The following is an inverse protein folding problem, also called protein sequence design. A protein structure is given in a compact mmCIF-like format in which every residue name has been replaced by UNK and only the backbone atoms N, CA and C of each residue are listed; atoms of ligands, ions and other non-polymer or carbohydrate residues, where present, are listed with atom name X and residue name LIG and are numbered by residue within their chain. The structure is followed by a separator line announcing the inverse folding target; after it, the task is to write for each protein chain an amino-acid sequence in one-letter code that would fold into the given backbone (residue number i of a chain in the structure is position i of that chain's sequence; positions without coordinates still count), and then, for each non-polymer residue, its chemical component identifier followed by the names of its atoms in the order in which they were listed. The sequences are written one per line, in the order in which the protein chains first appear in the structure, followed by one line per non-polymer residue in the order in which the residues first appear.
data_IF_856483279433
#
_entry.id   IF_856483279433
#
_cell.length_a   1.000
_cell.length_b   1.000
_cell.length_c   1.000
_cell.angle_alpha   90.00
_cell.angle_beta   90.00
_cell.angle_gamma   90.00
#
_symmetry.space_group_name_H-M   'P 1'
#
loop_
_entity.id
_entity.type
_entity.pdbx_description
1 polymer ?
#
# COMPACT_ATOMS: atom_id res chain seq x y z
N UNK A 1 15.64 11.33 5.07
CA UNK A 1 14.93 10.31 6.18
C UNK A 1 15.09 10.70 7.57
N UNK A 2 16.01 11.59 8.17
CA UNK A 2 16.04 11.82 9.36
C UNK A 2 14.13 12.95 9.58
N UNK A 3 14.18 13.64 8.79
CA UNK A 3 12.55 14.61 8.96
C UNK A 3 11.69 13.76 8.74
N UNK A 4 11.31 12.09 8.05
CA UNK A 4 10.50 12.01 8.00
C UNK A 4 9.98 10.26 8.56
N UNK A 5 11.33 10.71 9.56
CA UNK A 5 10.67 9.91 10.90
C UNK A 5 10.84 10.66 11.96
N UNK A 6 10.56 11.97 12.11
CA UNK A 6 10.30 12.74 12.96
C UNK A 6 8.74 13.10 14.03
N UNK A 7 8.09 11.68 13.19
CA UNK A 7 6.94 11.66 13.72
C UNK A 7 5.80 12.52 13.42
N UNK A 8 4.71 12.24 12.99
CA UNK A 8 3.26 12.31 12.75
C UNK A 8 3.34 14.35 11.82
N UNK A 9 3.98 14.90 12.67
CA UNK A 9 4.16 16.59 12.25
C UNK A 9 5.00 16.30 10.60
N UNK A 10 6.15 15.45 10.87
CA UNK A 10 7.32 15.53 9.87
C UNK A 10 6.65 15.05 8.69
N UNK A 11 5.68 13.84 8.58
CA UNK A 11 5.46 12.78 8.04
C UNK A 11 4.38 13.99 6.99
N UNK A 12 3.72 14.38 7.69
CA UNK A 12 2.43 15.17 7.30
C UNK A 12 3.07 16.93 6.44
N UNK A 13 4.35 17.07 7.19
CA UNK A 13 4.76 18.18 6.26
C UNK A 13 4.99 18.11 4.63
N UNK A 14 5.77 16.68 5.18
CA UNK A 14 6.60 15.91 4.13
C UNK A 14 4.96 15.28 2.85
N UNK A 15 4.12 15.10 3.35
CA UNK A 15 3.11 14.71 2.03
C UNK A 15 2.38 16.11 1.79
N UNK A 16 2.67 16.75 2.37
CA UNK A 16 1.93 18.33 1.55
C UNK A 16 2.92 19.25 1.47
N UNK A 17 4.60 18.71 0.96
CA UNK A 17 5.35 19.16 0.55
C UNK A 17 5.43 19.30 -0.89
N UNK A 18 4.49 19.94 -1.83
CA UNK A 18 4.51 20.47 -3.26
C UNK A 18 5.93 19.64 -4.11
N UNK A 19 5.76 18.23 -4.72
CA UNK A 19 6.30 17.79 -5.88
C UNK A 19 7.20 17.07 -5.15
N UNK A 20 7.47 17.12 -3.51
CA UNK A 20 8.52 15.88 -2.80
C UNK A 20 8.04 14.62 -3.53
N UNK A 21 7.40 14.18 -3.13
CA UNK A 21 6.55 12.24 -3.40
C UNK A 21 7.22 12.46 -4.84
N UNK A 22 6.52 13.11 -6.20
CA UNK A 22 7.02 12.81 -7.34
C UNK A 22 7.97 13.01 -7.98
N UNK A 23 8.85 13.87 -7.32
CA UNK A 23 10.77 13.87 -7.94
C UNK A 23 11.26 12.47 -7.17
N UNK A 24 10.72 11.73 -5.87
CA UNK A 24 11.17 10.60 -5.56
C UNK A 24 10.42 9.85 -6.10
N UNK A 25 9.48 9.70 -6.21
CA UNK A 25 9.00 8.24 -7.69
C UNK A 25 9.69 9.11 -8.83
N UNK A 26 10.12 9.42 -9.67
CA UNK A 26 10.59 10.07 -10.82
C UNK A 26 11.83 9.55 -10.74
N UNK A 27 12.87 9.82 -9.51
CA UNK A 27 14.64 9.46 -9.67
C UNK A 27 14.42 8.28 -9.46
N UNK A 28 13.44 7.39 -8.46
CA UNK A 28 13.53 6.19 -8.29
C UNK A 28 13.35 5.00 -9.50
N UNK A 29 12.64 5.86 -10.51
CA UNK A 29 11.99 4.91 -11.91
C UNK A 29 13.04 5.61 -12.93
N UNK A 30 13.84 6.87 -12.59
CA UNK A 30 15.66 6.77 -14.12
C UNK A 30 16.45 5.87 -13.65
N UNK A 31 16.46 5.51 -11.64
CA UNK A 31 17.38 4.55 -11.68
C UNK A 31 17.39 2.96 -11.87
N UNK A 32 16.05 2.36 -12.05
CA UNK A 32 15.35 0.98 -12.27
C UNK A 32 15.76 1.13 -14.27
N UNK A 33 15.20 2.11 -14.61
CA UNK A 33 15.64 2.36 -16.05
C UNK A 33 16.62 2.45 -15.95
N UNK A 34 17.80 2.90 -15.48
CA UNK A 34 19.06 2.66 -16.16
C UNK A 34 19.69 1.54 -15.39
N UNK A 35 19.11 0.83 -14.89
CA UNK A 35 19.63 -0.64 -14.75
C UNK A 35 20.79 -0.18 -13.08
N UNK A 36 20.46 0.61 -12.39
CA UNK A 36 20.75 1.23 -11.02
C UNK A 36 20.14 0.71 -9.79
N UNK A 37 19.84 -0.44 -9.63
CA UNK A 37 18.45 -0.59 -8.44
C UNK A 37 19.55 -0.27 -7.09
N UNK A 38 20.47 -0.17 -7.11
CA UNK A 38 21.63 -0.19 -6.13
C UNK A 38 22.12 0.95 -5.50
N UNK A 39 21.58 1.70 -6.12
CA UNK A 39 22.23 3.37 -5.89
C UNK A 39 21.83 3.81 -4.56
N UNK A 40 22.89 4.71 -4.38
CA UNK A 40 22.73 5.19 -2.82
C UNK A 40 21.42 6.14 -2.47
N UNK A 41 21.39 7.12 -3.46
CA UNK A 41 20.44 8.04 -3.15
C UNK A 41 18.86 7.03 -3.42
N UNK A 42 18.51 6.30 -4.37
CA UNK A 42 17.37 5.51 -4.12
C UNK A 42 17.12 4.71 -2.82
N UNK A 43 17.91 3.79 -2.11
CA UNK A 43 17.64 3.40 -1.10
C UNK A 43 17.21 4.74 0.16
N UNK A 44 18.06 5.74 -0.02
CA UNK A 44 17.41 7.03 0.59
C UNK A 44 16.12 7.34 0.25
N UNK A 45 15.80 7.69 -0.83
CA UNK A 45 14.64 7.62 -1.48
C UNK A 45 13.22 6.92 -0.91
N UNK A 46 13.77 5.44 -1.23
CA UNK A 46 13.31 4.43 -0.85
C UNK A 46 12.40 4.71 0.69
N UNK A 47 13.71 5.11 1.61
CA UNK A 47 13.37 4.79 2.82
C UNK A 47 12.32 6.01 3.10
N UNK A 48 12.49 7.47 2.41
CA UNK A 48 11.86 8.37 2.68
C UNK A 48 10.00 7.91 2.23
N UNK A 49 9.78 7.31 1.65
CA UNK A 49 8.75 6.90 0.76
C UNK A 49 8.42 5.86 1.98
N UNK A 50 8.90 4.93 2.96
CA UNK A 50 8.28 3.69 3.32
C UNK A 50 7.82 4.79 4.78
N UNK A 51 8.40 5.37 5.12
CA UNK A 51 8.25 6.11 6.34
C UNK A 51 6.73 7.08 5.84
N UNK A 52 6.45 7.71 4.52
CA UNK A 52 5.47 8.36 4.64
C UNK A 52 4.76 7.95 4.17
N UNK A 53 4.53 6.44 3.72
CA UNK A 53 3.53 5.80 4.05
C UNK A 53 2.77 5.07 5.21
N UNK A 54 3.33 5.05 6.32
CA UNK A 54 3.04 4.64 7.74
C UNK A 54 1.90 5.67 7.92
N UNK A 55 1.19 4.74 8.37
CA UNK A 55 -0.66 4.91 9.11
C UNK A 55 -1.19 6.50 7.63
N UNK A 56 -0.65 6.02 6.67
CA UNK A 56 -1.72 6.92 5.15
C UNK A 56 -3.24 6.99 6.18
N UNK A 57 -3.63 5.37 5.84
CA UNK A 57 -4.95 5.59 5.75
C UNK A 57 -5.65 6.35 7.15
N UNK A 58 -4.91 6.66 8.04
CA UNK A 58 -5.30 7.66 9.34
C UNK A 58 -5.37 8.60 8.88
N UNK A 59 -4.33 9.25 8.81
CA UNK A 59 -3.34 10.49 8.37
C UNK A 59 -3.71 11.25 6.98
N UNK A 60 -4.95 10.52 5.89
CA UNK A 60 -4.76 11.07 5.10
C UNK A 60 -6.29 12.74 4.82
N UNK A 61 -5.04 13.34 3.86
CA UNK A 61 -6.04 14.78 4.50
C UNK A 61 -7.59 14.36 3.95
N UNK A 62 -8.60 15.32 4.76
CA UNK A 62 -9.83 14.62 4.69
C UNK A 62 -10.74 14.87 3.23
N UNK A 63 -9.90 15.63 2.28
CA UNK A 63 -10.51 15.62 0.87
C UNK A 63 -10.63 14.19 -0.14
N UNK A 64 -9.16 13.63 0.29
CA UNK A 64 -8.53 12.40 -0.16
C UNK A 64 -9.70 10.91 0.51
N UNK A 65 -9.65 11.03 1.95
CA UNK A 65 -10.90 10.25 2.64
C UNK A 65 -12.02 10.43 2.44
N UNK A 66 -12.80 11.74 2.01
CA UNK A 66 -14.00 11.88 1.73
C UNK A 66 -13.95 11.11 -0.02
N UNK A 67 -13.19 11.23 -1.08
CA UNK A 67 -13.10 10.84 -2.03
C UNK A 67 -12.97 9.18 -2.35
N UNK A 68 -12.28 8.32 -1.03
CA UNK A 68 -12.26 7.24 -1.12
C UNK A 68 -13.25 6.61 0.05
N UNK A 69 -13.80 7.16 1.04
CA UNK A 69 -14.81 6.62 2.00
C UNK A 69 -16.06 7.31 1.66
N UNK A 70 -16.11 8.32 0.80
CA UNK A 70 -17.56 9.20 0.79
C UNK A 70 -17.83 8.50 -0.44
N UNK A 71 -17.75 8.44 -1.54
CA UNK A 71 -17.88 7.63 -2.71
C UNK A 71 -18.95 7.08 -2.12
N UNK A 72 -19.55 6.24 -0.98
CA UNK A 72 -20.78 5.52 -0.59
C UNK A 72 -21.84 6.19 0.05
N UNK A 73 -22.21 7.65 -0.24
CA UNK A 73 -23.28 8.11 -0.03
C UNK A 73 -23.89 8.25 -0.67
N UNK A 74 -23.14 8.21 -1.88
CA UNK A 74 -24.45 8.72 -3.34
C UNK A 74 -24.95 7.66 -3.88
N UNK A 75 -24.60 6.14 -3.55
CA UNK A 75 -25.12 4.99 -3.89
C UNK A 75 -26.55 4.35 -2.86
N UNK A 76 -26.74 4.98 -2.13
CA UNK A 76 -27.58 4.53 -1.01
C UNK A 76 -28.54 5.73 -0.80
N UNK A 77 -29.49 6.00 -1.80
CA UNK A 77 -30.58 6.58 -1.44
C UNK A 77 -31.80 6.70 -2.73
N UNK A 78 -32.26 5.29 -2.85
CA UNK A 78 -33.54 5.11 -3.77
C UNK A 78 -34.05 3.94 -2.75
N UNK A 79 -34.24 3.59 -1.85
CA UNK A 79 -35.84 2.91 -1.49
C UNK A 79 -35.92 3.11 -0.13
N UNK A 80 -37.35 4.26 0.26
CA UNK A 80 -37.67 3.46 1.90
C UNK A 80 -39.09 2.81 1.37
N UNK A 81 -38.94 1.78 2.18
CA UNK A 81 -39.89 1.04 2.99
C UNK A 81 -39.91 0.76 4.24
N UNK A 82 -40.81 1.61 5.47
CA UNK A 82 -40.45 0.84 6.77
C UNK A 82 -41.00 -0.16 7.02
N UNK A 83 -40.31 -1.17 7.44
CA UNK A 83 -40.24 -2.66 8.03
C UNK A 83 -40.13 -2.64 9.28
N UNK A 84 -40.54 -2.57 10.15
CA UNK A 84 -40.68 -3.45 12.01
C UNK A 84 -40.51 -4.86 11.91
N UNK A 85 -39.39 -5.15 12.60
CA UNK A 85 -39.16 -6.33 13.05
C UNK A 85 -37.98 -6.32 13.84
N UNK A 86 -37.71 -6.10 15.05
CA UNK A 86 -36.31 -6.84 15.66
C UNK A 86 -35.47 -7.79 15.09
N UNK A 87 -34.30 -7.76 15.57
CA UNK A 87 -33.25 -8.81 14.88
C UNK A 87 -31.79 -8.78 15.96
N UNK A 88 -31.37 -9.60 16.46
CA UNK A 88 -30.32 -10.39 16.78
C UNK A 88 -29.07 -9.88 16.22
N UNK A 89 -28.38 -9.56 17.12
CA UNK A 89 -26.58 -9.19 17.00
C UNK A 89 -26.26 -10.14 15.80
N UNK A 90 -25.84 -10.45 14.73
CA UNK A 90 -25.51 -11.08 13.78
C UNK A 90 -24.17 -10.55 13.26
N UNK A 91 -23.24 -11.32 13.37
CA UNK A 91 -21.92 -10.90 13.07
C UNK A 91 -21.37 -9.99 11.82
N UNK A 92 -21.19 -8.97 12.23
CA UNK A 92 -20.98 -8.59 10.68
C UNK A 92 -19.43 -9.03 10.15
N UNK A 93 -19.54 -9.83 9.54
CA UNK A 93 -18.49 -10.47 8.67
C UNK A 93 -18.20 -10.71 6.93
N UNK A 94 -19.76 -10.49 6.78
CA UNK A 94 -20.17 -10.78 5.23
C UNK A 94 -20.28 -9.49 4.33
N UNK A 95 -20.17 -7.72 4.71
CA UNK A 95 -20.33 -6.96 4.21
C UNK A 95 -18.79 -6.30 3.30
N UNK A 96 -17.84 -6.36 3.68
CA UNK A 96 -16.61 -5.79 3.07
C UNK A 96 -16.36 -6.30 1.74
N UNK A 97 -16.71 -7.57 1.11
CA UNK A 97 -16.44 -8.16 -0.38
C UNK A 97 -17.06 -7.49 -1.51
N UNK A 98 -18.48 -6.75 -1.19
CA UNK A 98 -19.19 -6.22 -2.44
C UNK A 98 -18.37 -4.50 -1.85
N UNK A 99 -17.63 -3.76 -1.69
CA UNK A 99 -17.36 -2.71 -1.11
C UNK A 99 -16.58 -2.22 -2.39
N UNK A 100 -17.30 -1.33 -3.32
CA UNK A 100 -16.39 -0.80 -4.66
C UNK A 100 -15.29 -0.20 -3.50
N UNK A 101 -13.84 -1.00 -4.49
CA UNK A 101 -12.40 -0.62 -4.55
C UNK A 101 -12.41 1.13 -5.28
N UNK A 102 -11.48 2.03 -4.50
CA UNK A 102 -11.06 3.23 -4.89
C UNK A 102 -10.67 3.31 -6.56
N UNK A 103 -11.47 3.74 -7.72
CA UNK A 103 -10.66 4.02 -8.55
C UNK A 103 -9.34 4.79 -8.44
N UNK A 104 -8.53 4.35 -9.47
CA UNK A 104 -7.48 4.95 -9.86
C UNK A 104 -7.00 6.15 -10.67
N UNK A 105 -6.85 6.82 -10.07
CA UNK A 105 -6.79 8.29 -10.78
C UNK A 105 -5.23 7.99 -11.90
N UNK A 106 -5.55 8.41 -13.30
CA UNK A 106 -4.92 8.42 -14.13
C UNK A 106 -3.25 9.45 -14.00
N UNK A 107 -3.70 10.62 -13.38
CA UNK A 107 -2.10 11.06 -13.32
C UNK A 107 -2.31 11.63 -11.73
N UNK A 108 -1.82 10.60 -10.63
CA UNK A 108 -2.00 10.58 -9.04
C UNK A 108 -0.59 11.81 -8.97
N UNK A 109 -0.65 12.73 -8.04
CA UNK A 109 0.14 13.99 -7.60
C UNK A 109 0.20 13.68 -6.03
N UNK A 110 1.72 13.95 -5.67
CA UNK A 110 1.55 14.19 -3.77
C UNK A 110 1.36 12.74 -3.20
N UNK A 111 0.16 13.27 -2.62
CA UNK A 111 0.07 11.95 -1.32
C UNK A 111 -0.73 10.55 -2.30
N UNK A 112 -1.42 10.83 -3.29
CA UNK A 112 -2.18 10.22 -3.86
C UNK A 112 -1.23 9.36 -4.49
N UNK A 113 0.02 9.28 -5.05
CA UNK A 113 1.28 8.84 -5.67
C UNK A 113 1.82 7.63 -4.44
N UNK A 114 1.62 7.78 -3.29
CA UNK A 114 2.09 6.72 -2.32
C UNK A 114 1.42 5.56 -2.46
N UNK A 115 0.11 5.39 -3.14
CA UNK A 115 -0.89 4.00 -2.86
C UNK A 115 -1.06 3.83 -4.39
N UNK A 116 -0.81 4.64 -5.39
CA UNK A 116 -1.03 4.35 -6.99
C UNK A 116 0.06 3.06 -7.34
N UNK A 117 -0.65 2.97 -8.23
CA UNK A 117 0.12 1.29 -8.71
C UNK A 117 1.36 1.10 -9.51
N UNK A 118 1.18 2.54 -10.06
CA UNK A 118 3.00 2.97 -10.50
C UNK A 118 4.19 2.73 -9.18
N UNK A 119 4.10 3.04 -8.05
CA UNK A 119 4.82 3.09 -7.20
C UNK A 119 4.50 1.79 -6.23
N UNK A 120 3.55 1.04 -6.53
CA UNK A 120 3.56 -0.22 -5.59
C UNK A 120 4.08 -0.88 -6.98
N UNK A 121 4.24 -1.07 -8.25
CA UNK A 121 5.13 -1.58 -8.98
C UNK A 121 6.68 -0.99 -8.64
N UNK A 122 7.48 -0.22 -8.46
CA UNK A 122 8.53 0.14 -8.27
C UNK A 122 9.36 -0.36 -7.12
N UNK A 123 8.22 -0.65 -6.14
CA UNK A 123 8.94 -1.14 -4.80
C UNK A 123 8.72 -3.00 -4.98
N UNK A 124 7.81 -3.35 -6.16
CA UNK A 124 8.27 -5.04 -6.06
C UNK A 124 9.47 -5.12 -7.25
N UNK A 125 9.61 -4.23 -8.41
CA UNK A 125 10.68 -4.32 -9.05
C UNK A 125 12.06 -3.85 -8.13
N UNK A 126 12.10 -3.33 -7.08
CA UNK A 126 12.89 -3.51 -6.24
C UNK A 126 13.55 -4.56 -5.47
N UNK A 127 12.28 -4.71 -4.59
CA UNK A 127 12.17 -6.41 -3.76
C UNK A 127 13.04 -7.48 -4.80
N UNK A 128 12.57 -7.61 -6.27
CA UNK A 128 13.30 -8.27 -7.08
C UNK A 128 14.09 -8.45 -7.80
N UNK A 129 15.17 -6.81 -7.64
CA UNK A 129 16.26 -6.48 -8.47
C UNK A 129 17.16 -5.93 -7.66
N UNK A 130 16.88 -5.56 -6.63
CA UNK A 130 18.40 -4.42 -5.21
C UNK A 130 18.86 -5.92 -4.84
N UNK A 131 20.04 -5.80 -4.89
CA UNK A 131 20.84 -6.68 -3.51
C UNK A 131 20.96 -6.08 -2.47
N UNK A 132 20.41 -4.94 -2.45
CA UNK A 132 20.95 -3.74 -0.95
C UNK A 132 19.88 -4.46 0.05
N UNK A 133 20.09 -5.23 1.13
CA UNK A 133 18.94 -5.25 2.13
C UNK A 133 17.96 -4.15 2.60
N UNK A 134 18.82 -3.26 2.51
CA UNK A 134 18.07 -2.02 3.48
C UNK A 134 17.09 -1.59 2.21
N UNK A 135 16.98 -1.67 0.67
CA UNK A 135 16.03 -1.32 -0.44
C UNK A 135 15.27 -2.01 -0.39
N UNK A 136 15.52 -3.42 -0.34
CA UNK A 136 14.30 -4.28 -0.02
C UNK A 136 13.54 -4.37 0.75
N UNK A 137 14.09 -4.20 2.35
CA UNK A 137 13.25 -4.18 3.94
C UNK A 137 12.01 -2.96 3.64
N UNK A 138 12.79 -1.58 2.92
CA UNK A 138 12.19 -0.53 3.20
C UNK A 138 11.36 -0.71 2.00
N UNK A 139 11.02 -1.02 0.77
CA UNK A 139 10.46 -1.21 -0.20
C UNK A 139 8.85 -2.53 0.14
N UNK A 140 9.40 -3.59 0.85
CA UNK A 140 8.66 -4.49 1.19
C UNK A 140 7.75 -3.64 2.87
N UNK A 141 8.55 -2.80 3.42
CA UNK A 141 8.09 -2.39 4.42
C UNK A 141 7.11 -0.80 3.77
N UNK A 142 7.26 -0.46 3.04
CA UNK A 142 6.34 0.51 2.43
C UNK A 142 5.00 -0.07 2.25
N UNK A 143 5.29 -1.42 0.98
CA UNK A 143 3.59 -2.06 1.06
C UNK A 143 3.27 -2.56 2.38
N UNK A 144 3.87 -2.50 3.32
CA UNK A 144 3.61 -3.43 4.74
C UNK A 144 2.62 -2.36 5.09
N UNK A 145 3.01 -1.30 5.26
CA UNK A 145 2.41 -0.32 5.76
C UNK A 145 1.03 0.17 5.25
N UNK A 146 1.31 0.21 3.61
CA UNK A 146 -0.21 0.67 2.93
C UNK A 146 -0.97 -0.16 3.27
N UNK A 147 -1.02 -1.88 3.52
CA UNK A 147 -1.62 -2.98 3.32
C UNK A 147 -1.64 -3.20 5.39
N UNK A 148 -1.70 -2.20 5.96
CA UNK A 148 -1.85 -2.26 7.37
C UNK A 148 -3.37 -1.98 8.07
N UNK A 149 -4.10 -1.78 7.49
CA UNK A 149 -5.10 -0.65 7.46
C UNK A 149 -6.90 -2.06 6.93
N UNK A 150 -7.88 -1.39 7.26
CA UNK A 150 -8.57 -2.24 6.93
C UNK A 150 -9.83 -0.95 5.97
N UNK A 151 -9.84 -0.19 5.48
CA UNK A 151 -10.70 0.31 4.46
C UNK A 151 -10.39 -0.15 3.12
N UNK A 152 -11.23 0.95 2.36
CA UNK A 152 -11.09 0.81 0.79
C UNK A 152 -9.75 0.83 0.28
N UNK A 153 -8.89 1.86 0.56
CA UNK A 153 -7.71 2.02 0.74
C UNK A 153 -6.68 1.03 0.55
N UNK A 154 -6.08 0.07 1.64
CA UNK A 154 -5.66 -0.41 2.11
C UNK A 154 -5.77 -2.06 1.21
N UNK A 155 -7.01 -2.29 1.14
CA UNK A 155 -7.87 -3.43 0.68
C UNK A 155 -7.70 -3.28 -1.11
N UNK A 156 -7.88 -1.83 -1.80
CA UNK A 156 -7.04 -1.84 -3.35
C UNK A 156 -5.69 -1.88 -3.32
N UNK A 157 -4.81 -1.71 -2.43
CA UNK A 157 -3.20 -1.89 -2.73
C UNK A 157 -2.92 -3.27 -2.25
N UNK A 158 -3.61 -4.27 -1.59
CA UNK A 158 -3.24 -5.63 -1.33
C UNK A 158 -3.91 -6.14 -2.61
N UNK A 159 -5.17 -5.51 -2.97
CA UNK A 159 -5.48 -6.44 -5.03
C UNK A 159 -4.37 -5.69 -5.73
N UNK A 160 -4.00 -5.34 -5.81
CA UNK A 160 -3.13 -4.15 -6.67
C UNK A 160 -1.58 -5.47 -6.42
N UNK A 161 -1.42 -5.28 -5.56
CA UNK A 161 -0.08 -6.35 -5.35
C UNK A 161 -0.32 -7.65 -5.75
N UNK A 162 -1.16 -8.22 -5.34
CA UNK A 162 -1.29 -9.51 -5.47
C UNK A 162 -1.82 -10.25 -6.93
N UNK A 163 -2.83 -9.42 -7.75
CA UNK A 163 -3.88 -9.59 -8.65
C UNK A 163 -3.13 -8.65 -9.80
N UNK A 164 -2.96 -7.67 -10.02
CA UNK A 164 -2.41 -6.52 -10.94
C UNK A 164 -1.30 -6.58 -11.50
N UNK A 165 -0.50 -6.57 -10.20
CA UNK A 165 1.34 -6.23 -10.25
C UNK A 165 2.26 -8.14 -9.96
N UNK A 166 1.49 -8.74 -9.75
CA UNK A 166 2.17 -10.58 -10.15
C UNK A 166 2.96 -10.61 -8.65
N UNK A 167 3.13 -9.48 -7.56
CA UNK A 167 3.62 -9.48 -6.50
C UNK A 167 4.72 -10.48 -5.55
N UNK A 168 3.74 -11.65 -5.80
CA UNK A 168 4.00 -12.63 -4.77
C UNK A 168 5.15 -13.11 -5.01
N UNK A 169 5.48 -13.73 -6.15
CA UNK A 169 7.02 -14.44 -6.55
C UNK A 169 7.83 -13.64 -6.02
N UNK A 170 8.38 -12.07 -6.16
CA UNK A 170 9.18 -11.52 -5.02
C UNK A 170 8.89 -11.06 -3.99
N UNK A 171 8.03 -11.09 -3.26
CA UNK A 171 7.33 -11.30 -1.81
C UNK A 171 7.95 -12.61 -1.47
N UNK A 172 7.94 -13.61 -1.93
CA UNK A 172 7.93 -15.28 -1.44
C UNK A 172 9.68 -15.68 -1.74
N UNK A 173 10.34 -14.83 -2.33
CA UNK A 173 11.70 -14.69 -2.63
C UNK A 173 12.73 -14.24 -1.42
N UNK A 174 11.74 -13.19 -0.81
CA UNK A 174 12.33 -12.62 0.34
C UNK A 174 12.19 -13.49 1.99
N UNK A 175 11.47 -14.71 1.65
CA UNK A 175 11.33 -15.57 2.60
C UNK A 175 12.54 -16.37 2.81
N UNK A 176 13.07 -16.22 2.09
CA UNK A 176 14.03 -17.74 2.00
C UNK A 176 15.90 -16.74 1.98
N UNK A 177 15.48 -15.82 1.66
CA UNK A 177 17.07 -14.99 2.10
C UNK A 177 17.62 -14.87 3.50
N UNK A 178 18.77 -14.91 3.68
CA UNK A 178 19.32 -14.73 4.82
C UNK A 178 18.98 -13.52 5.60
N UNK A 179 18.77 -12.78 5.49
CA UNK A 179 18.58 -11.34 5.75
C UNK A 179 17.58 -11.42 7.12
N UNK A 180 17.59 -11.25 8.37
CA UNK A 180 16.58 -11.37 9.12
C UNK A 180 15.44 -10.40 9.26
N UNK A 181 15.68 -9.46 9.22
CA UNK A 181 14.76 -8.21 9.23
C UNK A 181 13.86 -7.92 7.98
N UNK A 182 14.87 -8.58 6.55
CA UNK A 182 13.77 -8.63 5.04
C UNK A 182 12.98 -9.75 5.12
N UNK A 183 13.38 -10.80 5.72
CA UNK A 183 12.13 -12.03 5.78
C UNK A 183 11.11 -11.48 7.17
N UNK A 184 11.54 -11.46 8.19
CA UNK A 184 10.58 -10.53 8.53
C UNK A 184 9.15 -9.63 8.24
N UNK A 185 9.95 -8.58 7.59
CA UNK A 185 8.74 -7.49 6.88
C UNK A 185 8.15 -8.53 5.87
N UNK A 186 8.76 -9.13 5.07
CA UNK A 186 8.24 -10.07 4.13
C UNK A 186 6.70 -10.82 5.02
N UNK A 187 7.43 -11.41 5.87
CA UNK A 187 6.24 -12.26 6.40
C UNK A 187 5.27 -11.50 6.93
N UNK A 188 5.29 -10.06 7.86
CA UNK A 188 4.41 -9.27 8.21
C UNK A 188 3.65 -9.14 6.80
N UNK A 189 4.23 -8.14 5.72
CA UNK A 189 3.84 -8.20 4.61
C UNK A 189 2.97 -9.56 4.06
N UNK A 190 3.02 -10.60 3.98
CA UNK A 190 2.10 -11.63 3.59
C UNK A 190 0.53 -12.02 4.68
N UNK A 191 0.98 -11.73 6.00
CA UNK A 191 0.11 -11.28 7.05
C UNK A 191 -1.24 -10.42 6.71
N UNK A 192 -0.61 -9.11 6.42
CA UNK A 192 -1.51 -8.37 5.80
C UNK A 192 -2.30 -8.38 4.80
N UNK A 193 -1.92 -8.89 3.53
CA UNK A 193 -2.27 -9.69 2.53
C UNK A 193 -3.45 -10.40 2.54
N UNK A 194 -2.79 -11.56 3.59
CA UNK A 194 -3.92 -12.79 3.83
C UNK A 194 -4.99 -12.15 4.86
N UNK A 195 -5.57 -11.23 5.32
CA UNK A 195 -6.41 -10.82 5.75
C UNK A 195 -7.74 -10.66 4.52
N UNK A 196 -7.11 -10.13 3.62
CA UNK A 196 -7.91 -10.36 2.25
C UNK A 196 -8.34 -11.05 1.73
N UNK A 197 -9.51 -12.11 2.53
CA UNK A 197 -10.35 -13.49 1.87
C UNK A 197 -10.19 -13.58 0.56
N UNK A 198 -10.53 -12.70 -0.47
CA UNK A 198 -10.43 -12.66 -1.79
C UNK A 198 -9.19 -12.74 -2.48
N UNK A 199 -8.19 -12.75 -1.67
CA UNK A 199 -7.00 -12.70 -2.20
C UNK A 199 -5.76 -14.79 -1.69
N UNK A 200 -6.84 -14.57 -0.60
CA UNK A 200 -5.98 -15.75 0.11
C UNK A 200 -6.10 -17.05 -1.07
N UNK A 201 -6.95 -17.68 -2.07
CA UNK A 201 -6.57 -18.45 -3.21
C UNK A 201 -5.30 -18.36 -4.03
N UNK A 202 -5.08 -16.92 -4.30
CA UNK A 202 -3.77 -16.31 -4.81
C UNK A 202 -2.31 -16.79 -4.21
N UNK A 203 -2.86 -16.39 -2.82
CA UNK A 203 -1.68 -16.33 -2.07
C UNK A 203 -1.18 -17.73 -1.41
N UNK A 204 -2.01 -18.99 -1.30
CA UNK A 204 -1.82 -20.30 -0.75
C UNK A 204 -1.95 -21.21 -2.11
N UNK A 205 -2.01 -20.61 -3.90
CA UNK A 205 -1.86 -21.55 -4.78
C UNK A 205 0.07 -21.11 -4.77
N UNK A 206 0.39 -20.11 -4.47
CA UNK A 206 1.48 -20.09 -4.30
C UNK A 206 2.38 -21.10 -3.42
N UNK A 207 3.48 -22.23 -3.85
CA UNK A 207 4.31 -23.04 -2.93
C UNK A 207 5.52 -22.10 -2.19
N UNK A 208 4.62 -21.70 -0.79
CA UNK A 208 5.38 -20.53 0.14
C UNK A 208 6.08 -21.66 0.82
#
# INVERSE_FOLDING_TARGET
RNMSSAGPEGRKKMRECDGLIDSLVYYIQGTIADHEPNDKATENCVCILHNLSYQLEIELPESYAQSIYMQRRNISSNDKTPGCFGTRSRKVKEKQQDTPLPEEKSNPRGVESLWHSTLIRIYLSLIAKSTRNYTQEASLGALQNLTAGSGPMPFAVARTVVQKANGLPSIRTMLHVSHPTVKKTAVSLLRNLSRNTSLQTDIGEQRL
#
